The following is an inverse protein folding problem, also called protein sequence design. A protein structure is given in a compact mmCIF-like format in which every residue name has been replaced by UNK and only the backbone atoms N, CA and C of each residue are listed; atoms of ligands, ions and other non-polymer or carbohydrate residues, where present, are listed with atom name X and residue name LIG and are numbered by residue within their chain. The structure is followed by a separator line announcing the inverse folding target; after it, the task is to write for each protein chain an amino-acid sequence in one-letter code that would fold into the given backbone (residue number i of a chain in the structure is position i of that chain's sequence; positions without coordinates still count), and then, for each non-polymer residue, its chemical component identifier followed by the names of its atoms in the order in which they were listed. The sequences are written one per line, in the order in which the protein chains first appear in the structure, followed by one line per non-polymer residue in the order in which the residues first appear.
data_IF_677077532594
#
_entry.id   IF_677077532594
#
_cell.length_a   1.000
_cell.length_b   1.000
_cell.length_c   1.000
_cell.angle_alpha   90.00
_cell.angle_beta   90.00
_cell.angle_gamma   90.00
#
_symmetry.space_group_name_H-M   'P 1'
#
loop_
_entity.id
_entity.type
_entity.pdbx_description
1 polymer ?
#
# COMPACT_ATOMS: atom_id res chain seq x y z
N UNK A 1 38.43 -3.82 19.66
CA UNK A 1 37.08 -3.66 19.18
C UNK A 1 36.10 -2.92 18.78
N UNK A 2 35.53 -3.55 17.56
CA UNK A 2 34.95 -2.95 16.68
C UNK A 2 33.05 -3.14 16.74
N UNK A 3 32.34 -1.72 17.11
CA UNK A 3 31.43 -1.76 17.54
C UNK A 3 30.67 -2.31 16.04
N UNK A 4 29.58 -3.07 16.04
CA UNK A 4 28.75 -3.86 15.17
C UNK A 4 28.27 -2.66 14.76
N UNK A 5 28.04 -2.24 13.08
CA UNK A 5 27.44 -1.53 12.41
C UNK A 5 25.95 -1.19 13.22
N UNK A 6 25.27 -0.16 14.13
CA UNK A 6 24.22 -0.05 14.12
C UNK A 6 24.05 0.66 12.69
N UNK A 7 22.80 -0.35 12.14
CA UNK A 7 22.26 -0.67 10.93
C UNK A 7 21.63 0.85 11.35
N UNK A 8 21.56 1.71 10.72
CA UNK A 8 21.32 3.45 10.56
C UNK A 8 19.54 3.26 10.54
N UNK A 9 19.11 2.53 11.44
CA UNK A 9 17.66 2.75 11.85
C UNK A 9 17.13 4.12 11.63
N UNK A 10 16.78 4.45 10.13
CA UNK A 10 15.99 6.12 9.49
C UNK A 10 15.48 6.67 10.67
N UNK A 11 16.04 7.97 11.55
CA UNK A 11 15.47 8.25 12.86
C UNK A 11 14.98 8.81 11.81
N UNK A 12 13.60 10.30 12.71
CA UNK A 12 12.47 10.12 12.64
C UNK A 12 12.12 11.43 11.81
N UNK A 13 10.63 11.55 10.71
CA UNK A 13 9.96 12.56 10.91
C UNK A 13 10.47 13.86 10.55
N UNK A 14 11.35 13.65 9.62
CA UNK A 14 11.46 15.16 8.33
C UNK A 14 10.77 15.08 7.47
N UNK A 15 10.08 15.73 7.12
CA UNK A 15 8.98 15.86 5.92
C UNK A 15 9.86 15.43 4.51
N UNK A 16 11.14 15.67 4.62
CA UNK A 16 12.21 15.46 3.52
C UNK A 16 12.26 13.99 3.29
N UNK A 17 12.39 13.25 4.46
CA UNK A 17 12.48 11.69 4.88
C UNK A 17 11.33 10.92 4.14
N UNK A 18 9.96 11.14 4.21
CA UNK A 18 8.55 10.38 3.99
C UNK A 18 8.11 10.93 2.59
N UNK A 19 8.71 11.98 1.62
CA UNK A 19 9.43 12.18 0.47
C UNK A 19 9.93 11.31 -0.18
N UNK A 20 11.63 11.09 0.64
CA UNK A 20 12.64 9.90 -0.23
C UNK A 20 12.11 8.54 0.01
N UNK A 21 10.86 8.24 0.99
CA UNK A 21 10.52 6.81 0.86
C UNK A 21 9.66 6.61 0.06
N UNK A 22 8.80 7.60 -0.47
CA UNK A 22 7.74 7.70 -1.71
C UNK A 22 8.77 7.36 -2.97
N UNK A 23 9.22 8.58 -2.85
CA UNK A 23 10.46 8.45 -4.20
C UNK A 23 11.08 7.01 -3.99
N UNK A 24 11.27 6.27 -3.23
CA UNK A 24 11.42 4.64 -3.32
C UNK A 24 10.66 4.03 -3.80
N UNK A 25 9.18 4.09 -3.47
CA UNK A 25 8.30 3.65 -3.56
C UNK A 25 7.91 3.36 -5.77
N UNK A 26 8.12 4.48 -5.80
CA UNK A 26 7.64 5.18 -7.06
C UNK A 26 8.65 4.25 -8.26
N UNK A 27 7.78 3.78 -9.30
CA UNK A 27 8.51 3.14 -10.52
C UNK A 27 8.77 1.95 -9.94
N UNK A 28 9.13 1.48 -8.83
CA UNK A 28 8.94 -0.11 -8.29
C UNK A 28 8.16 -1.50 -8.09
N UNK A 29 7.14 -0.91 -8.49
CA UNK A 29 6.23 -2.05 -8.31
C UNK A 29 6.11 -3.11 -9.29
N UNK A 30 6.69 -2.76 -10.80
CA UNK A 30 7.37 -3.74 -11.43
C UNK A 30 8.19 -4.81 -11.40
N UNK A 31 9.43 -4.38 -10.06
CA UNK A 31 10.14 -5.36 -9.55
C UNK A 31 9.34 -6.76 -9.09
N UNK A 32 10.13 -8.04 -9.51
CA UNK A 32 9.61 -8.86 -8.30
C UNK A 32 9.15 -8.99 -7.06
N UNK A 33 9.95 -8.31 -6.03
CA UNK A 33 9.22 -7.44 -5.40
C UNK A 33 9.28 -6.15 -4.88
N UNK A 34 8.43 -5.30 -4.77
CA UNK A 34 8.42 -4.23 -4.67
C UNK A 34 8.46 -3.82 -3.73
N UNK A 35 9.25 -2.57 -3.10
CA UNK A 35 9.12 -2.10 -1.75
C UNK A 35 7.31 -1.71 -1.18
N UNK A 36 7.13 -1.48 -0.16
CA UNK A 36 6.14 -1.46 0.99
C UNK A 36 6.49 -0.80 1.89
N UNK A 37 5.78 -0.06 2.23
CA UNK A 37 5.74 1.29 4.08
C UNK A 37 4.74 0.32 4.57
N UNK A 38 5.26 -0.41 5.70
CA UNK A 38 4.59 -1.18 6.91
C UNK A 38 4.51 -0.56 8.47
N UNK A 39 3.40 -0.01 8.27
CA UNK A 39 2.46 0.51 9.66
C UNK A 39 2.40 -0.70 10.79
N UNK A 40 2.94 -0.51 11.87
CA UNK A 40 2.65 -1.33 13.34
C UNK A 40 1.22 -1.23 13.37
N UNK A 41 0.45 -2.49 13.55
CA UNK A 41 -0.74 -2.39 14.61
C UNK A 41 -0.72 -1.62 15.89
N UNK A 42 -1.75 -1.24 15.91
CA UNK A 42 -1.77 -0.24 17.35
C UNK A 42 -3.10 -0.77 18.36
N UNK A 43 -3.20 -0.44 19.56
CA UNK A 43 -4.26 -0.81 20.26
C UNK A 43 -5.84 -0.28 19.47
N UNK A 44 -5.94 0.84 18.27
CA UNK A 44 -7.24 1.07 17.38
C UNK A 44 -7.03 0.76 16.06
N UNK A 45 -5.81 0.23 15.36
CA UNK A 45 -5.72 -0.09 13.72
C UNK A 45 -5.16 -1.32 14.07
N UNK A 46 -5.36 -2.08 12.84
CA UNK A 46 -4.28 -2.99 12.37
C UNK A 46 -3.31 -2.56 11.70
N UNK A 47 -2.52 -3.43 11.64
CA UNK A 47 -0.95 -2.99 10.71
C UNK A 47 -1.55 -2.63 9.07
N UNK A 48 -0.92 -1.71 8.68
CA UNK A 48 -1.17 -0.82 7.13
C UNK A 48 0.20 -1.32 6.61
N UNK A 49 0.01 -1.52 5.34
CA UNK A 49 0.95 -1.63 4.67
C UNK A 49 0.51 -0.69 3.43
N UNK A 50 1.47 0.44 3.26
CA UNK A 50 1.64 1.04 1.87
C UNK A 50 2.78 0.83 0.66
N UNK A 51 1.96 1.04 -0.63
CA UNK A 51 2.86 0.37 -2.11
C UNK A 51 2.28 1.71 -2.83
N UNK A 52 3.18 1.87 -4.04
CA UNK A 52 3.10 2.73 -4.81
C UNK A 52 2.42 1.67 -6.03
N UNK A 53 1.60 1.37 -6.71
CA UNK A 53 1.22 0.62 -8.14
C UNK A 53 1.10 1.82 -8.69
N UNK A 54 1.80 2.11 -10.27
CA UNK A 54 2.13 2.54 -11.24
C UNK A 54 2.06 4.05 -10.85
N UNK A 55 2.58 4.60 -9.51
CA UNK A 55 2.69 6.05 -9.18
C UNK A 55 1.60 6.46 -8.27
N UNK A 56 0.43 5.38 -7.95
CA UNK A 56 -0.74 5.91 -6.73
C UNK A 56 0.02 4.98 -5.86
N UNK A 57 -0.29 5.91 -4.56
CA UNK A 57 -0.23 5.42 -3.24
C UNK A 57 -1.24 4.29 -3.03
N UNK A 58 -1.26 3.48 -2.45
CA UNK A 58 -2.11 2.17 -2.28
C UNK A 58 -1.98 2.13 -0.53
N UNK A 59 -3.07 2.59 0.16
CA UNK A 59 -2.97 1.93 1.54
C UNK A 59 -3.80 0.98 2.26
N UNK A 60 -3.74 -0.25 2.26
CA UNK A 60 -4.26 -1.08 2.60
C UNK A 60 -3.53 -1.84 4.30
N UNK A 61 -4.77 -1.71 5.14
CA UNK A 61 -4.79 -2.75 6.43
C UNK A 61 -5.13 -4.05 6.20
N UNK A 62 -4.27 -5.29 7.18
CA UNK A 62 -4.39 -6.63 6.78
C UNK A 62 -5.95 -7.51 6.64
N UNK A 63 -6.46 -6.76 7.59
CA UNK A 63 -7.97 -6.86 7.75
C UNK A 63 -8.90 -6.75 7.18
N UNK A 64 -8.34 -5.00 5.96
CA UNK A 64 -9.33 -4.95 4.78
C UNK A 64 -9.57 -5.53 3.72
N UNK A 65 -10.65 -5.45 3.31
CA UNK A 65 -11.16 -6.18 2.14
C UNK A 65 -10.22 -5.33 1.17
N UNK A 66 -10.19 -4.32 1.10
CA UNK A 66 -10.23 -3.41 0.01
C UNK A 66 -8.82 -2.16 0.21
N UNK A 67 -8.24 -2.17 -0.89
CA UNK A 67 -6.72 -1.19 -0.28
C UNK A 67 -8.14 0.17 -1.17
N UNK A 68 -7.02 1.49 -0.43
CA UNK A 68 -7.93 3.09 -0.66
C UNK A 68 -6.53 3.74 -0.91
N UNK A 69 -6.58 4.71 -2.11
CA UNK A 69 -6.26 5.76 -2.22
C UNK A 69 -5.49 6.44 -1.45
N UNK A 70 -4.46 6.73 -1.01
CA UNK A 70 -3.98 7.55 0.14
C UNK A 70 -3.09 8.68 -0.28
N UNK A 71 -3.20 9.85 0.13
CA UNK A 71 -2.60 11.18 -0.47
C UNK A 71 -1.16 11.07 0.84
N UNK A 72 -0.30 12.02 0.81
CA UNK A 72 0.79 12.52 1.25
C UNK A 72 0.42 12.52 2.66
N UNK A 73 -0.70 13.72 2.58
CA UNK A 73 -1.31 14.12 4.09
C UNK A 73 -2.47 12.97 4.83
N UNK A 74 -2.64 12.11 4.26
CA UNK A 74 -3.18 10.88 4.36
C UNK A 74 -2.55 10.40 5.17
N UNK A 75 -0.93 10.03 4.37
CA UNK A 75 0.42 9.49 5.43
C UNK A 75 0.82 10.07 6.63
N UNK A 76 1.13 10.75 6.01
CA UNK A 76 1.30 12.38 7.37
C UNK A 76 0.52 11.82 8.76
N UNK A 77 -1.43 11.80 8.98
CA UNK A 77 -1.85 11.37 9.30
C UNK A 77 -2.00 10.36 10.18
N UNK A 78 -1.74 9.00 9.35
CA UNK A 78 -1.24 7.61 10.10
C UNK A 78 -0.02 7.81 10.67
N UNK A 79 1.24 8.21 9.85
CA UNK A 79 2.50 8.42 10.96
C UNK A 79 1.67 9.22 12.11
N UNK A 80 1.31 10.41 12.52
CA UNK A 80 0.85 10.54 13.70
C UNK A 80 0.10 9.59 14.58
N UNK A 81 -0.50 8.69 13.66
CA UNK A 81 -1.49 7.88 14.93
C UNK A 81 -1.14 6.88 15.10
N UNK A 82 -0.06 5.66 14.03
CA UNK A 82 0.40 4.78 14.25
C UNK A 82 2.04 4.66 14.39
N UNK A 83 2.88 5.73 14.15
CA UNK A 83 3.97 5.91 14.33
C UNK A 83 4.30 5.80 12.90
N UNK A 84 5.88 5.68 12.58
CA UNK A 84 6.70 5.43 11.59
C UNK A 84 6.15 4.00 10.96
N UNK A 85 6.19 4.32 9.34
CA UNK A 85 6.03 3.22 9.10
C UNK A 85 7.95 2.63 8.45
N UNK A 86 7.98 1.44 8.61
CA UNK A 86 8.68 0.66 8.15
C UNK A 86 8.64 0.25 6.91
N UNK A 87 10.35 0.72 6.21
CA UNK A 87 10.33 0.35 5.04
C UNK A 87 10.77 -0.85 4.61
N UNK A 88 9.99 -2.09 4.18
CA UNK A 88 10.61 -3.64 4.24
C UNK A 88 10.03 -3.22 2.48
N UNK A 89 9.72 -4.73 2.30
CA UNK A 89 9.37 -5.88 0.81
C UNK A 89 7.86 -5.95 0.95
N UNK A 90 7.00 -6.12 0.27
CA UNK A 90 5.73 -6.31 -0.28
C UNK A 90 5.57 -8.08 0.47
N UNK A 91 7.00 -8.91 -0.47
CA UNK A 91 7.26 -10.57 0.27
C UNK A 91 6.98 -10.97 1.72
N UNK A 92 7.87 -9.53 2.31
CA UNK A 92 7.70 -10.04 3.99
C UNK A 92 6.67 -9.51 4.68
N UNK A 93 5.79 -8.79 3.98
CA UNK A 93 4.13 -8.88 4.60
C UNK A 93 3.29 -9.81 3.94
N UNK A 94 2.31 -10.11 4.91
CA UNK A 94 1.40 -11.20 4.65
C UNK A 94 0.50 -11.12 3.54
N UNK A 95 0.29 -9.32 2.67
CA UNK A 95 -0.20 -9.22 1.54
C UNK A 95 0.67 -8.83 0.67
N UNK A 96 -0.09 -9.44 -0.69
CA UNK A 96 0.51 -9.75 -2.10
C UNK A 96 0.06 -8.88 -3.06
N UNK A 97 0.82 -8.59 -4.36
CA UNK A 97 0.17 -7.57 -5.07
C UNK A 97 -0.80 -7.86 -5.30
N UNK A 98 -1.69 -8.66 -5.71
CA UNK A 98 -3.22 -9.03 -5.81
C UNK A 98 -3.94 -8.02 -4.93
N UNK A 99 -3.68 -7.80 -3.38
CA UNK A 99 -4.19 -7.16 -2.68
C UNK A 99 -4.02 -5.71 -3.02
N UNK A 100 -3.62 -5.23 -3.84
CA UNK A 100 -3.44 -3.63 -4.40
C UNK A 100 -3.62 -3.24 -6.17
N UNK A 101 -3.67 -5.05 -6.58
CA UNK A 101 -4.31 -4.47 -7.84
C UNK A 101 -5.37 -5.34 -8.20
N UNK A 102 -6.47 -5.70 -7.77
CA UNK A 102 -7.62 -5.87 -7.66
C UNK A 102 -8.19 -4.58 -6.85
N UNK A 103 -8.83 -4.10 -8.10
CA UNK A 103 -9.62 -2.27 -8.07
C UNK A 103 -10.82 -3.06 -6.48
N UNK A 104 -10.81 -1.37 -5.81
CA UNK A 104 -11.96 -1.88 -5.22
C UNK A 104 -13.29 -2.15 -6.24
N UNK A 105 -14.20 -2.88 -5.64
CA UNK A 105 -15.26 -3.35 -6.98
C UNK A 105 -16.12 -1.94 -6.75
N UNK A 106 -16.03 -0.77 -7.20
CA UNK A 106 -16.82 0.26 -7.15
C UNK A 106 -17.48 0.71 -8.60
N UNK A 107 -18.49 -0.83 -8.81
CA UNK A 107 -19.59 -0.61 -9.63
C UNK A 107 -19.50 -0.81 -11.43
N UNK A 108 -19.21 -1.51 -11.94
CA UNK A 108 -19.45 -1.54 -13.19
C UNK A 108 -19.98 -3.52 -13.61
N UNK A 109 -20.11 -4.12 -13.24
CA UNK A 109 -21.13 -4.90 -13.76
C UNK A 109 -22.85 -4.74 -13.45
N UNK A 110 -23.17 -3.40 -14.08
CA UNK A 110 -24.34 -3.02 -14.50
C UNK A 110 -24.41 -3.17 -16.26
N UNK A 111 -23.92 -3.54 -17.19
CA UNK A 111 -24.10 -4.01 -18.18
C UNK A 111 -24.88 -5.09 -18.68
N UNK A 112 -26.00 -5.08 -18.73
CA UNK A 112 -26.59 -6.02 -19.19
C UNK A 112 -26.61 -7.21 -20.40
N UNK A 113 -26.45 -8.04 -20.53
CA UNK A 113 -27.04 -8.88 -21.72
C UNK A 113 -28.09 -9.46 -21.21
N UNK A 114 -29.39 -9.49 -21.60
CA UNK A 114 -30.35 -10.40 -21.69
C UNK A 114 -30.35 -12.01 -22.72
N UNK A 115 -30.01 -13.11 -21.55
CA UNK A 115 -29.75 -14.49 -22.19
C UNK A 115 -31.40 -14.42 -23.66
N UNK A 116 -30.84 -14.79 -24.62
CA UNK A 116 -31.50 -16.19 -25.36
C UNK A 116 -32.65 -15.13 -25.96
N UNK A 117 -32.25 -15.12 -27.52
CA UNK A 117 -33.12 -15.22 -28.78
C UNK A 117 -34.67 -15.08 -28.85
N UNK A 118 -35.00 -14.41 -29.64
CA UNK A 118 -36.84 -14.00 -30.31
C UNK A 118 -36.18 -13.80 -31.74
N UNK A 119 -35.73 -14.88 -32.63
CA UNK A 119 -36.49 -14.46 -33.79
C UNK A 119 -36.60 -13.52 -34.99
N UNK A 120 -35.43 -13.82 -36.15
CA UNK A 120 -35.88 -13.19 -37.38
C UNK A 120 -36.60 -13.90 -37.71
N UNK A 121 -37.04 -13.73 -39.29
CA UNK A 121 -37.57 -12.28 -39.83
C UNK A 121 -38.78 -11.90 -39.96
#
# INVERSE_FOLDING_TARGET
MRAPTEAQAPTPTDPPALKALLEQLRGQWHRSDPPALVFDATATTEQGVVVAVDDELRYRELDADDWQAVTRDGLYHHIQQQGQPTLTTLAETPLTRKHFTTSPIGTLESNLEPDSDSQSP
#
